data_IF_793036831184
#
_entry.id   IF_793036831184
#
_cell.length_a   1.000
_cell.length_b   1.000
_cell.length_c   1.000
_cell.angle_alpha   90.00
_cell.angle_beta   90.00
_cell.angle_gamma   90.00
#
_symmetry.space_group_name_H-M   'P 1'
#
loop_
_entity.id
_entity.type
_entity.pdbx_description
1 polymer ?
#
# COMPACT_ATOMS: atom_id res chain seq x y z
N UNK A 1 7.02 3.78 -25.41
CA UNK A 1 7.20 5.40 -25.69
C UNK A 1 8.08 5.81 -25.71
N UNK A 2 8.85 7.08 -26.36
CA UNK A 2 9.84 7.90 -25.71
C UNK A 2 9.61 8.34 -24.02
N UNK A 3 10.43 8.82 -23.80
CA UNK A 3 10.82 9.46 -22.21
C UNK A 3 10.29 10.61 -22.30
N UNK A 4 11.26 10.99 -23.72
CA UNK A 4 10.42 12.75 -23.93
C UNK A 4 9.45 12.65 -23.99
N UNK A 5 8.26 12.04 -24.85
CA UNK A 5 7.17 12.32 -24.37
C UNK A 5 6.34 12.07 -23.22
N UNK A 6 6.53 10.72 -22.55
CA UNK A 6 6.13 10.66 -21.36
C UNK A 6 6.33 11.95 -20.20
N UNK A 7 7.62 12.46 -20.63
CA UNK A 7 7.97 13.45 -19.36
C UNK A 7 7.39 15.00 -19.83
N UNK A 8 6.82 15.00 -21.48
CA UNK A 8 6.19 16.47 -21.59
C UNK A 8 4.66 16.17 -21.53
N UNK A 9 4.05 14.96 -21.76
CA UNK A 9 2.57 15.07 -21.53
C UNK A 9 1.81 14.60 -20.58
N UNK A 10 2.66 13.78 -19.90
CA UNK A 10 1.91 12.79 -18.68
C UNK A 10 2.21 13.95 -17.34
N UNK A 11 1.39 14.20 -16.75
CA UNK A 11 1.45 14.87 -15.12
C UNK A 11 1.20 14.15 -13.87
N UNK A 12 0.23 12.78 -14.31
CA UNK A 12 0.18 12.34 -12.70
C UNK A 12 0.07 10.16 -13.45
N UNK A 13 0.69 9.88 -12.68
CA UNK A 13 0.50 8.21 -12.96
C UNK A 13 0.15 7.63 -11.85
N UNK A 14 -0.86 7.06 -12.13
CA UNK A 14 -1.99 6.77 -10.95
C UNK A 14 -1.50 4.78 -11.26
N UNK A 15 -1.19 4.40 -10.20
CA UNK A 15 -0.89 2.59 -9.72
C UNK A 15 -2.05 2.07 -8.98
N UNK A 16 -3.25 0.75 -8.90
CA UNK A 16 -4.10 0.46 -8.27
C UNK A 16 -3.83 -0.91 -8.27
N UNK A 17 -4.33 -1.72 -6.87
CA UNK A 17 -4.23 -3.06 -6.76
C UNK A 17 -6.13 -3.01 -6.22
N UNK A 18 -6.35 -3.87 -6.48
CA UNK A 18 -7.30 -4.34 -5.78
C UNK A 18 -7.12 -5.27 -4.77
N UNK A 19 -7.45 -4.87 -3.12
CA UNK A 19 -7.85 -5.68 -1.82
C UNK A 19 -8.66 -6.59 -2.06
N UNK A 20 -9.45 -7.29 -1.11
CA UNK A 20 -10.73 -8.02 -0.25
C UNK A 20 -10.99 -6.43 0.87
N UNK A 21 -12.11 -6.56 0.63
CA UNK A 21 -12.31 -5.64 2.26
C UNK A 21 -12.96 -6.94 3.09
N UNK A 22 -12.67 -6.45 4.61
CA UNK A 22 -12.90 -7.54 5.53
C UNK A 22 -14.21 -7.74 5.85
N UNK A 23 -15.11 -8.53 6.04
CA UNK A 23 -16.61 -8.33 6.58
C UNK A 23 -16.92 -7.68 7.49
N UNK A 24 -17.66 -6.80 7.01
CA UNK A 24 -18.40 -5.79 8.70
C UNK A 24 -19.15 -6.38 9.27
N UNK A 25 -19.88 -7.40 8.83
CA UNK A 25 -20.78 -8.63 9.76
C UNK A 25 -20.26 -8.78 10.84
N UNK A 26 -18.75 -9.60 10.46
CA UNK A 26 -18.08 -10.59 11.20
C UNK A 26 -16.49 -10.05 11.58
N UNK A 27 -16.02 -9.00 11.92
CA UNK A 27 -14.91 -8.00 11.94
C UNK A 27 -14.61 -8.52 13.21
N UNK A 28 -13.52 -8.67 13.97
CA UNK A 28 -13.03 -8.54 14.32
C UNK A 28 -11.31 -8.26 14.94
N UNK A 29 -11.29 -7.71 16.09
CA UNK A 29 -9.93 -7.20 16.76
C UNK A 29 -9.00 -8.36 16.23
N UNK A 30 -7.60 -8.59 16.16
CA UNK A 30 -6.82 -8.73 16.64
C UNK A 30 -5.32 -8.46 16.95
N UNK A 31 -4.91 -9.14 18.22
CA UNK A 31 -3.43 -8.51 18.45
C UNK A 31 -2.44 -9.31 18.37
N UNK A 32 -1.65 -8.28 17.45
CA UNK A 32 -0.37 -9.40 16.70
C UNK A 32 1.01 -8.86 17.28
N UNK A 33 2.16 -9.81 17.16
CA UNK A 33 3.50 -9.35 17.89
C UNK A 33 4.18 -7.95 16.45
N UNK A 34 4.56 -6.79 16.98
CA UNK A 34 5.34 -6.20 15.55
C UNK A 34 6.25 -7.07 14.95
N UNK A 35 7.25 -7.46 15.80
CA UNK A 35 8.42 -8.67 14.78
C UNK A 35 7.66 -9.49 14.03
N UNK A 36 6.60 -9.58 13.98
CA UNK A 36 5.78 -10.81 12.83
C UNK A 36 5.71 -9.83 11.72
N UNK A 37 5.08 -8.58 12.20
CA UNK A 37 4.87 -7.96 10.76
C UNK A 37 5.94 -6.74 10.10
N UNK A 38 6.96 -6.97 10.97
CA UNK A 38 8.09 -6.11 10.36
C UNK A 38 8.93 -7.14 9.38
N UNK A 39 8.43 -8.44 9.72
CA UNK A 39 9.27 -9.25 8.43
C UNK A 39 8.68 -9.53 7.02
N UNK A 40 8.10 -8.45 6.73
CA UNK A 40 7.20 -8.31 5.84
C UNK A 40 6.99 -6.74 5.25
N UNK A 41 7.16 -6.07 6.39
CA UNK A 41 7.07 -4.39 5.95
C UNK A 41 8.24 -3.87 6.51
N UNK A 42 9.16 -2.21 6.10
CA UNK A 42 9.75 -1.87 6.80
C UNK A 42 9.16 -1.00 7.79
N UNK A 43 10.26 -0.96 9.02
CA UNK A 43 10.07 -0.68 10.47
C UNK A 43 9.40 0.62 10.35
N UNK A 44 9.85 1.67 9.79
CA UNK A 44 9.52 3.14 9.20
C UNK A 44 8.32 3.09 8.75
N UNK A 45 7.45 1.97 7.88
CA UNK A 45 6.13 2.64 7.93
C UNK A 45 5.35 2.02 8.67
N UNK A 46 5.46 0.37 9.43
CA UNK A 46 4.99 0.14 10.58
C UNK A 46 4.94 1.04 11.29
N UNK A 47 5.49 1.99 12.22
CA UNK A 47 5.87 2.67 13.37
C UNK A 47 5.04 4.01 12.71
N UNK A 48 4.78 4.38 11.28
CA UNK A 48 4.17 5.62 10.64
C UNK A 48 2.49 5.57 10.83
N UNK A 49 2.40 4.03 10.76
CA UNK A 49 0.73 3.82 10.79
C UNK A 49 0.33 2.84 11.98
N UNK A 50 1.29 2.33 12.80
CA UNK A 50 0.82 2.10 13.73
C UNK A 50 1.49 2.38 15.60
N UNK A 51 2.57 3.28 15.26
CA UNK A 51 3.03 3.59 16.53
C UNK A 51 4.85 2.65 16.49
N UNK A 52 4.83 3.09 17.48
CA UNK A 52 6.11 2.44 17.90
C UNK A 52 5.67 1.26 19.61
N UNK A 53 5.23 0.11 19.24
CA UNK A 53 4.52 -0.25 19.67
C UNK A 53 4.86 -1.78 19.78
N UNK A 54 5.16 -2.94 20.88
CA UNK A 54 5.58 -4.45 20.50
C UNK A 54 4.65 -4.81 19.96
N UNK A 55 3.23 -4.82 20.05
CA UNK A 55 2.13 -5.14 20.10
C UNK A 55 1.19 -4.20 19.68
N UNK A 56 0.49 -4.64 18.16
CA UNK A 56 -0.41 -3.77 17.31
C UNK A 56 -1.74 -4.31 17.20
N UNK A 57 -2.83 -3.60 16.81
CA UNK A 57 -4.67 -4.07 16.87
C UNK A 57 -4.06 -4.21 15.03
N UNK A 58 -5.00 -5.44 14.84
CA UNK A 58 -5.25 -5.46 13.06
C UNK A 58 -6.80 -6.14 13.12
N UNK A 59 -7.21 -6.51 11.88
CA UNK A 59 -8.62 -7.07 12.25
C UNK A 59 -8.92 -7.83 10.91
N UNK A 60 -9.38 -8.67 11.29
CA UNK A 60 -9.78 -9.77 10.71
C UNK A 60 -11.55 -10.35 10.29
N UNK A 61 -12.04 -10.62 9.02
CA UNK A 61 -13.54 -11.41 9.36
C UNK A 61 -13.58 -12.89 10.08
N UNK A 62 -13.74 -13.04 11.03
CA UNK A 62 -14.17 -14.22 11.34
C UNK A 62 -14.90 -15.53 10.80
N UNK A 63 -15.60 -15.00 9.63
CA UNK A 63 -16.50 -15.64 8.80
C UNK A 63 -18.06 -15.78 9.52
N UNK A 64 -18.54 -15.68 8.00
CA UNK A 64 -19.98 -15.24 9.02
C UNK A 64 -21.30 -16.34 7.48
N UNK A 65 -22.50 -16.12 7.40
CA UNK A 65 -23.50 -16.06 6.43
C UNK A 65 -23.41 -14.98 5.52
N UNK A 66 -23.18 -14.15 5.43
CA UNK A 66 -22.61 -13.14 4.70
C UNK A 66 -21.73 -12.73 3.69
N UNK A 67 -20.59 -13.03 4.51
CA UNK A 67 -19.44 -13.32 4.09
C UNK A 67 -18.73 -14.76 2.90
N UNK A 68 -20.14 -15.69 3.28
CA UNK A 68 -20.28 -17.00 3.24
C UNK A 68 -18.52 -18.03 3.81
N UNK A 69 -18.13 -17.54 5.15
CA UNK A 69 -17.29 -18.02 5.68
C UNK A 69 -16.13 -17.28 5.29
N UNK A 70 -16.09 -16.79 4.20
CA UNK A 70 -14.35 -16.10 3.72
C UNK A 70 -13.55 -15.01 4.52
N UNK A 71 -14.65 -14.06 5.63
CA UNK A 71 -14.24 -13.39 6.17
C UNK A 71 -14.07 -11.67 5.21
N UNK A 72 -14.77 -11.80 3.99
CA UNK A 72 -14.44 -10.74 3.50
C UNK A 72 -15.76 -10.47 2.20
N UNK A 73 -15.73 -9.47 2.35
CA UNK A 73 -17.38 -8.70 1.20
C UNK A 73 -16.73 -7.43 0.36
N UNK A 74 -16.37 -7.66 -0.68
CA UNK A 74 -16.68 -6.65 -1.77
C UNK A 74 -14.72 -6.07 -1.67
N UNK A 75 -14.37 -5.20 -2.30
CA UNK A 75 -12.90 -5.10 -2.37
C UNK A 75 -13.00 -3.65 -2.20
N UNK A 76 -11.53 -3.10 -2.42
CA UNK A 76 -10.99 -1.48 -2.03
C UNK A 76 -10.08 -1.42 -2.96
N UNK A 77 -9.77 -0.31 -3.54
CA UNK A 77 -8.43 -0.08 -4.03
C UNK A 77 -7.29 0.23 -3.12
N UNK A 78 -6.28 -0.24 -3.37
CA UNK A 78 -5.01 0.65 -2.79
C UNK A 78 -4.33 1.20 -3.84
N UNK A 79 -3.84 2.49 -3.91
CA UNK A 79 -3.40 3.56 -4.60
C UNK A 79 -1.92 3.79 -4.37
N UNK A 80 -1.36 4.16 -5.46
CA UNK A 80 -0.01 5.04 -5.39
C UNK A 80 -0.35 5.79 -6.47
N UNK A 81 -0.46 7.32 -6.07
CA UNK A 81 -0.08 8.27 -7.00
C UNK A 81 1.14 9.35 -6.95
N UNK A 82 1.63 9.33 -8.33
CA UNK A 82 2.99 10.38 -9.00
C UNK A 82 2.76 11.28 -9.18
N UNK A 83 2.90 12.23 -8.40
CA UNK A 83 2.63 13.31 -9.72
C UNK A 83 4.11 13.74 -10.27
N UNK A 84 4.29 14.21 -11.58
CA UNK A 84 5.18 14.44 -12.09
C UNK A 84 5.75 15.44 -12.12
N UNK A 85 6.33 16.06 -11.43
CA UNK A 85 6.88 17.64 -10.98
C UNK A 85 8.00 17.45 -11.79
N UNK A 86 8.52 18.74 -11.75
CA UNK A 86 9.70 19.20 -12.51
C UNK A 86 10.53 18.11 -12.45
N UNK A 87 11.65 17.90 -10.77
CA UNK A 87 12.27 16.82 -10.42
C UNK A 87 12.31 15.51 -11.13
N UNK A 88 10.94 15.15 -11.30
CA UNK A 88 10.42 13.76 -11.42
C UNK A 88 10.77 13.85 -12.98
N UNK A 89 9.80 14.97 -14.13
CA UNK A 89 10.18 15.27 -15.47
C UNK A 89 11.36 15.21 -16.17
N UNK A 90 12.24 15.79 -15.37
CA UNK A 90 14.10 15.68 -15.47
C UNK A 90 14.68 14.16 -15.68
N UNK A 91 13.70 13.37 -14.30
CA UNK A 91 14.71 12.24 -14.05
C UNK A 91 13.94 11.25 -15.69
N UNK A 92 12.87 11.34 -15.96
CA UNK A 92 12.30 10.67 -16.94
C UNK A 92 12.86 10.98 -18.03
N UNK A 93 13.43 12.09 -18.33
CA UNK A 93 13.92 12.43 -19.56
C UNK A 93 15.28 12.17 -19.61
N UNK A 94 16.02 11.53 -18.56
CA UNK A 94 17.39 11.43 -18.14
C UNK A 94 17.47 9.81 -18.56
N UNK A 95 16.10 9.16 -18.85
CA UNK A 95 16.19 7.62 -18.63
C UNK A 95 16.70 7.18 -16.95
N UNK A 96 16.69 7.75 -16.09
CA UNK A 96 16.97 7.10 -14.68
C UNK A 96 16.45 6.52 -14.38
N UNK A 97 16.94 4.92 -13.80
CA UNK A 97 16.07 4.04 -12.97
C UNK A 97 14.97 4.52 -12.22
N UNK A 98 14.30 2.86 -12.54
CA UNK A 98 12.90 3.13 -11.97
C UNK A 98 13.02 3.25 -10.31
N UNK A 99 13.88 2.84 -9.67
CA UNK A 99 14.45 3.19 -8.29
C UNK A 99 14.70 4.29 -8.00
N UNK A 100 15.68 4.97 -8.64
CA UNK A 100 15.76 6.67 -8.45
C UNK A 100 14.60 7.18 -8.29
N UNK A 101 13.35 7.15 -9.45
CA UNK A 101 12.65 8.14 -9.86
C UNK A 101 11.55 8.04 -8.76
N UNK A 102 11.47 6.63 -8.14
CA UNK A 102 10.84 6.29 -6.76
C UNK A 102 11.15 6.58 -5.53
N UNK A 103 12.45 7.05 -5.29
CA UNK A 103 13.46 7.46 -4.41
C UNK A 103 12.80 9.15 -4.44
N UNK A 104 13.28 9.22 -5.66
CA UNK A 104 12.92 11.38 -5.77
C UNK A 104 11.63 11.36 -4.92
N UNK A 105 10.48 10.52 -5.56
CA UNK A 105 8.95 10.65 -5.80
C UNK A 105 8.52 10.80 -4.24
N UNK A 106 9.41 10.03 -3.78
CA UNK A 106 8.99 9.45 -2.01
C UNK A 106 9.75 11.01 -1.04
N UNK A 107 10.87 11.67 -1.64
CA UNK A 107 11.16 12.60 -0.96
C UNK A 107 9.97 13.93 -0.85
N UNK A 108 9.57 13.82 -2.05
CA UNK A 108 8.64 14.81 -2.81
C UNK A 108 6.98 14.73 -1.82
N UNK A 109 6.71 13.92 -1.33
CA UNK A 109 5.66 13.54 -0.52
C UNK A 109 4.68 12.11 -1.10
N UNK A 110 5.51 11.88 -1.96
CA UNK A 110 4.24 10.86 -2.76
C UNK A 110 4.36 9.38 -1.34
N UNK A 111 2.96 8.91 -1.46
CA UNK A 111 2.79 7.86 -0.46
C UNK A 111 2.94 6.72 -1.00
N UNK A 112 3.29 5.90 -1.08
CA UNK A 112 3.44 4.37 -1.63
C UNK A 112 2.25 3.65 -1.81
N UNK A 113 2.00 2.56 -2.39
CA UNK A 113 1.01 1.67 -2.37
C UNK A 113 0.77 0.91 -0.89
N UNK A 114 2.24 1.10 -0.20
CA UNK A 114 2.08 0.17 0.75
C UNK A 114 2.11 1.40 2.02
N UNK A 115 2.24 2.26 1.87
CA UNK A 115 1.50 3.31 2.88
C UNK A 115 0.02 3.10 3.22
N UNK A 116 -0.27 3.04 1.63
CA UNK A 116 -1.87 3.31 1.46
C UNK A 116 -2.33 1.79 1.91
N UNK A 117 -1.70 0.58 1.73
CA UNK A 117 -2.16 -0.47 2.73
C UNK A 117 -2.13 -0.79 3.93
N UNK A 118 -0.91 -0.14 4.60
CA UNK A 118 -1.18 0.02 5.94
C UNK A 118 -1.85 0.87 7.12
N UNK A 119 -1.83 1.87 5.83
CA UNK A 119 -3.30 2.74 6.63
C UNK A 119 -4.44 1.99 6.50
N UNK A 120 -4.47 1.06 5.38
CA UNK A 120 -5.81 0.64 5.21
C UNK A 120 -6.15 -0.56 6.36
N UNK A 121 -5.01 -1.47 6.86
CA UNK A 121 -4.71 -2.72 7.81
C UNK A 121 -5.16 -2.07 9.18
N UNK A 122 -4.82 -0.82 9.56
CA UNK A 122 -4.61 0.21 10.49
C UNK A 122 -6.33 0.13 11.24
N UNK A 123 -7.16 0.99 10.40
CA UNK A 123 -8.23 1.27 10.01
C UNK A 123 -9.42 0.13 9.72
N UNK A 124 -9.19 -1.20 9.77
CA UNK A 124 -9.81 -2.08 9.98
C UNK A 124 -10.23 -2.50 8.36
N UNK A 125 -9.99 -2.01 7.33
CA UNK A 125 -10.17 -2.06 5.97
C UNK A 125 -10.20 -3.35 5.49
N UNK A 126 -9.02 -3.45 5.27
CA UNK A 126 -8.41 -5.19 4.90
C UNK A 126 -6.89 -5.57 5.99
N UNK A 127 -6.60 -6.50 5.58
CA UNK A 127 -6.23 -7.26 6.10
C UNK A 127 -4.42 -6.97 5.85
N UNK A 128 -3.56 -7.32 6.48
CA UNK A 128 -2.42 -7.53 6.24
C UNK A 128 -1.72 -8.74 5.11
N UNK A 129 -2.18 -9.76 5.25
CA UNK A 129 -2.44 -10.90 4.12
C UNK A 129 -3.10 -10.43 2.36
N UNK A 130 -3.65 -9.40 2.64
CA UNK A 130 -3.97 -8.39 1.21
C UNK A 130 -3.08 -8.05 0.96
N UNK A 131 -3.13 -6.71 1.94
CA UNK A 131 -1.68 -5.97 1.61
C UNK A 131 -0.21 -6.87 0.82
N UNK A 132 0.06 -8.03 1.22
CA UNK A 132 1.58 -8.40 1.07
C UNK A 132 0.81 -8.90 -0.49
N UNK A 133 -0.14 -9.59 -0.19
CA UNK A 133 -0.87 -10.49 -1.66
C UNK A 133 -0.57 -9.43 -2.84
N UNK A 134 -0.58 -8.20 -3.09
CA UNK A 134 -1.09 -7.18 -3.78
C UNK A 134 0.46 -6.52 -4.02
N UNK A 135 1.16 -6.43 -2.70
CA UNK A 135 2.22 -5.60 -2.66
C UNK A 135 3.62 -5.81 -2.90
N UNK A 136 3.31 -7.17 -2.66
CA UNK A 136 4.85 -8.25 -3.24
C UNK A 136 5.37 -8.03 -4.49
N UNK A 137 6.99 -7.61 -4.45
CA UNK A 137 7.93 -7.80 -5.53
C UNK A 137 8.10 -8.94 -6.05
N UNK A 138 7.90 -8.71 -7.17
CA UNK A 138 7.91 -10.08 -7.71
C UNK A 138 9.39 -9.99 -8.14
N UNK A 139 10.82 -11.30 -8.29
CA UNK A 139 11.98 -10.62 -8.29
C UNK A 139 11.91 -12.53 -9.39
#
# INVERSE_FOLDING_TARGET
>A
VEPFLVASTVNVIIAQRLVRQICSSCKMEEKIQTIEIVKHFPVELVEKHFGKLAEITVYKGKGCKICRNTGYTGRVGLFEVLEVTKGIRLLISEKADSDIIAQAAIKEGMETMLDDGLKKVATGVTTIEEVIRVTKVEN
#
